data_IF_531090631841
#
_entry.id   IF_531090631841
#
_cell.length_a   1.000
_cell.length_b   1.000
_cell.length_c   1.000
_cell.angle_alpha   90.00
_cell.angle_beta   90.00
_cell.angle_gamma   90.00
#
_symmetry.space_group_name_H-M   'P 1'
#
loop_
_entity.id
_entity.type
_entity.pdbx_description
1 polymer ?
#
# COMPACT_ATOMS: atom_id res chain seq x y z
N UNK A 1 -1.08 10.13 103.26
CA UNK A 1 -0.87 8.81 102.89
C UNK A 1 -1.22 8.43 101.87
N UNK A 2 -1.37 9.02 100.82
CA UNK A 2 -2.38 9.33 99.54
C UNK A 2 -1.82 8.33 98.47
N UNK A 3 -2.66 7.37 98.85
CA UNK A 3 -2.87 6.68 96.97
C UNK A 3 -3.97 7.00 96.30
N UNK A 4 -3.18 7.10 95.33
CA UNK A 4 -4.30 7.70 94.17
C UNK A 4 -3.50 6.59 92.84
N UNK A 5 -4.69 5.58 93.15
CA UNK A 5 -5.04 4.33 91.49
C UNK A 5 -5.39 5.56 91.05
N UNK A 6 -4.79 4.87 89.64
CA UNK A 6 -5.42 5.32 88.43
C UNK A 6 -7.11 4.84 88.01
N UNK A 7 -7.94 5.56 87.63
CA UNK A 7 -8.74 5.19 86.49
C UNK A 7 -8.94 5.65 84.95
N UNK A 8 -7.94 4.48 84.45
CA UNK A 8 -8.76 4.18 82.92
C UNK A 8 -9.43 4.91 82.33
N UNK A 9 -8.95 5.14 80.76
CA UNK A 9 -9.55 5.50 79.81
C UNK A 9 -8.49 5.41 78.65
N UNK A 10 -7.88 4.18 78.47
CA UNK A 10 -6.95 3.72 77.42
C UNK A 10 -8.25 2.49 76.66
N UNK A 11 -9.68 2.27 76.59
CA UNK A 11 -10.10 1.20 75.92
C UNK A 11 -11.13 1.72 75.28
N UNK A 12 -11.07 2.72 74.59
CA UNK A 12 -11.72 3.19 73.52
C UNK A 12 -11.11 3.39 72.11
N UNK A 13 -10.24 3.38 72.29
CA UNK A 13 -9.21 3.96 70.66
C UNK A 13 -8.76 2.36 69.85
N UNK A 14 -8.26 1.09 70.94
CA UNK A 14 -8.04 -0.14 70.28
C UNK A 14 -9.19 -0.78 69.73
N UNK A 15 -10.49 -0.75 69.49
CA UNK A 15 -11.57 -1.36 69.22
C UNK A 15 -12.09 -0.84 67.84
N UNK A 16 -12.12 0.54 67.83
CA UNK A 16 -12.67 1.88 66.79
C UNK A 16 -11.25 1.19 65.58
N UNK A 17 -9.62 1.57 65.73
CA UNK A 17 -8.59 0.92 65.31
C UNK A 17 -8.79 -0.13 64.23
N UNK A 18 -9.21 -1.40 65.01
CA UNK A 18 -9.21 -2.60 64.96
C UNK A 18 -10.36 -2.78 64.01
N UNK A 19 -11.60 -2.47 63.80
CA UNK A 19 -12.44 -2.05 63.12
C UNK A 19 -12.23 -1.29 62.00
N UNK A 20 -11.62 -0.15 61.66
CA UNK A 20 -11.19 0.71 60.81
C UNK A 20 -10.30 -0.31 59.80
N UNK A 21 -9.02 -1.30 60.49
CA UNK A 21 -8.27 -1.76 59.87
C UNK A 21 -9.10 -3.02 58.85
N UNK A 22 -9.67 -3.55 59.79
CA UNK A 22 -11.00 -4.38 59.11
C UNK A 22 -11.33 -3.83 57.80
N UNK A 23 -12.23 -3.19 57.96
CA UNK A 23 -12.69 -2.13 56.96
C UNK A 23 -12.00 -1.38 55.43
N UNK A 24 -11.11 -1.43 55.89
CA UNK A 24 -10.00 -0.83 55.15
C UNK A 24 -9.58 -2.06 54.62
N UNK A 25 -9.28 -3.43 54.77
CA UNK A 25 -8.58 -4.86 54.54
C UNK A 25 -9.97 -5.15 53.37
N UNK A 26 -11.03 -5.47 53.94
CA UNK A 26 -12.10 -5.33 52.88
C UNK A 26 -12.25 -4.83 52.40
N UNK A 27 -12.14 -3.50 51.90
CA UNK A 27 -12.55 -2.52 51.10
C UNK A 27 -11.32 -2.73 50.03
N UNK A 28 -10.13 -2.87 50.54
CA UNK A 28 -9.00 -3.14 49.64
C UNK A 28 -9.21 -4.99 48.82
N UNK A 29 -9.81 -5.73 49.58
CA UNK A 29 -9.83 -7.17 49.00
C UNK A 29 -11.24 -6.91 48.04
N UNK A 30 -11.96 -6.31 48.18
CA UNK A 30 -12.93 -5.94 46.99
C UNK A 30 -13.03 -5.22 46.23
N UNK A 31 -11.96 -4.13 46.17
CA UNK A 31 -11.33 -3.35 45.07
C UNK A 31 -10.71 -4.24 44.27
N UNK A 32 -9.59 -4.90 44.89
CA UNK A 32 -8.65 -6.29 43.81
C UNK A 32 -9.67 -7.62 43.43
N UNK A 33 -10.73 -7.99 43.73
CA UNK A 33 -11.88 -9.13 43.81
C UNK A 33 -12.34 -8.13 42.17
N UNK A 34 -12.70 -6.86 42.83
CA UNK A 34 -13.69 -5.99 41.27
C UNK A 34 -12.73 -6.10 39.93
N UNK A 35 -11.59 -5.56 40.43
CA UNK A 35 -10.71 -5.09 39.33
C UNK A 35 -10.31 -6.74 38.60
N UNK A 36 -10.06 -8.02 39.63
CA UNK A 36 -9.88 -9.13 38.68
C UNK A 36 -10.90 -9.97 38.09
N UNK A 37 -12.48 -9.37 38.14
CA UNK A 37 -14.05 -9.88 37.61
C UNK A 37 -13.18 -8.96 36.39
N UNK A 38 -13.11 -7.64 36.39
CA UNK A 38 -13.19 -6.95 35.48
C UNK A 38 -12.19 -7.33 34.20
N UNK A 39 -11.07 -7.28 34.66
CA UNK A 39 -9.68 -8.06 33.77
C UNK A 39 -10.15 -9.65 32.84
N UNK A 40 -11.06 -10.36 33.84
CA UNK A 40 -11.58 -11.45 32.89
C UNK A 40 -12.38 -11.24 32.27
N UNK A 41 -13.40 -10.14 32.51
CA UNK A 41 -14.35 -10.11 31.49
C UNK A 41 -14.39 -9.14 30.01
N UNK A 42 -12.60 -8.26 30.52
CA UNK A 42 -12.05 -7.95 29.29
C UNK A 42 -11.02 -9.01 28.16
N UNK A 43 -10.69 -9.88 28.71
CA UNK A 43 -9.84 -11.19 28.68
C UNK A 43 -10.84 -11.80 27.95
N UNK A 44 -12.17 -11.89 28.10
CA UNK A 44 -13.24 -12.77 27.27
C UNK A 44 -14.25 -12.53 26.63
N UNK A 45 -13.95 -10.97 26.47
CA UNK A 45 -14.28 -10.21 25.20
C UNK A 45 -13.29 -10.04 23.85
N UNK A 46 -11.92 -9.92 24.44
CA UNK A 46 -11.23 -9.95 23.22
C UNK A 46 -11.13 -11.33 22.37
N UNK A 47 -11.13 -12.33 23.59
CA UNK A 47 -10.94 -13.43 23.40
C UNK A 47 -12.44 -14.03 22.48
N UNK A 48 -13.66 -13.15 22.31
CA UNK A 48 -14.39 -13.82 22.01
C UNK A 48 -14.43 -12.83 20.16
N UNK A 49 -14.02 -12.04 20.38
CA UNK A 49 -13.60 -11.07 19.47
C UNK A 49 -12.38 -11.82 18.48
N UNK A 50 -11.47 -12.65 19.18
CA UNK A 50 -10.45 -13.34 18.14
C UNK A 50 -11.08 -14.39 18.07
N UNK A 51 -11.69 -14.69 18.33
CA UNK A 51 -12.32 -16.15 18.13
C UNK A 51 -13.93 -16.26 17.58
N UNK A 52 -13.88 -14.70 16.98
CA UNK A 52 -15.08 -14.77 15.57
C UNK A 52 -14.64 -15.79 14.52
N UNK A 53 -15.32 -16.93 14.29
CA UNK A 53 -14.87 -17.76 13.28
C UNK A 53 -14.64 -17.05 12.31
N UNK A 54 -14.27 -16.48 11.57
CA UNK A 54 -13.91 -16.01 9.64
C UNK A 54 -14.91 -17.20 9.34
N UNK A 55 -16.39 -16.68 9.12
CA UNK A 55 -17.20 -17.44 8.07
C UNK A 55 -16.14 -17.98 6.70
N UNK A 56 -16.01 -19.66 7.13
CA UNK A 56 -15.06 -19.97 5.96
C UNK A 56 -16.13 -20.12 5.10
N UNK A 57 -16.08 -18.95 3.54
CA UNK A 57 -16.67 -19.22 2.90
C UNK A 57 -16.60 -20.55 2.24
N UNK A 58 -17.88 -21.39 1.49
CA UNK A 58 -17.92 -22.56 1.29
C UNK A 58 -16.84 -23.05 -0.02
N UNK A 59 -15.98 -23.56 0.29
CA UNK A 59 -14.99 -24.24 -0.80
C UNK A 59 -15.99 -24.44 -2.29
N UNK A 60 -17.38 -23.86 -2.47
CA UNK A 60 -18.44 -24.27 -3.57
C UNK A 60 -17.86 -23.37 -4.49
N UNK A 61 -16.96 -23.36 -5.41
CA UNK A 61 -16.50 -22.68 -6.13
C UNK A 61 -15.02 -22.09 -6.36
N UNK A 62 -14.56 -22.37 -6.38
CA UNK A 62 -12.98 -22.22 -6.43
C UNK A 62 -12.94 -22.73 -7.88
N UNK A 63 -13.65 -21.80 -9.45
CA UNK A 63 -13.36 -22.41 -10.45
C UNK A 63 -12.17 -23.41 -11.34
N UNK A 64 -12.61 -24.84 -12.07
CA UNK A 64 -11.41 -25.61 -11.72
C UNK A 64 -9.94 -25.32 -12.24
N UNK A 65 -9.38 -24.20 -13.02
CA UNK A 65 -8.66 -23.20 -13.11
C UNK A 65 -8.99 -22.26 -13.24
N UNK A 66 -8.59 -21.19 -12.07
CA UNK A 66 -8.10 -19.77 -12.70
C UNK A 66 -7.70 -19.64 -13.70
N UNK A 67 -8.15 -19.93 -15.01
CA UNK A 67 -6.71 -19.41 -16.13
C UNK A 67 -6.53 -17.88 -16.46
N UNK A 68 -5.33 -17.87 -15.93
CA UNK A 68 -5.15 -16.50 -16.13
C UNK A 68 -4.82 -16.30 -17.81
N UNK A 69 -5.45 -15.74 -18.37
CA UNK A 69 -4.95 -15.11 -19.84
C UNK A 69 -3.16 -14.31 -19.86
N UNK A 70 -2.94 -14.70 -20.75
CA UNK A 70 -1.92 -13.66 -21.27
C UNK A 70 -1.90 -12.50 -21.55
N UNK A 71 -3.19 -12.26 -21.72
CA UNK A 71 -2.76 -10.48 -22.42
C UNK A 71 -4.66 -10.19 -21.28
N UNK A 72 -4.67 -8.72 -20.43
CA UNK A 72 -6.06 -8.86 -19.71
C UNK A 72 -6.11 -7.69 -20.49
N UNK A 73 -7.69 -7.27 -20.67
CA UNK A 73 -8.69 -6.15 -20.86
C UNK A 73 -8.51 -4.89 -19.76
N UNK A 74 -8.12 -3.87 -19.09
CA UNK A 74 -7.72 -2.80 -18.77
C UNK A 74 -8.67 -1.60 -19.00
N UNK A 75 -9.84 -1.65 -18.65
CA UNK A 75 -10.61 -0.41 -19.17
C UNK A 75 -10.56 -0.19 -20.34
N UNK A 76 -10.13 -1.09 -21.74
CA UNK A 76 -10.03 -1.36 -23.28
C UNK A 76 -8.64 -1.27 -23.61
N UNK A 77 -7.54 -1.09 -22.55
CA UNK A 77 -6.43 -1.43 -23.35
C UNK A 77 -5.74 -2.55 -23.13
N UNK A 78 -4.91 -3.33 -23.82
CA UNK A 78 -4.19 -4.85 -24.06
C UNK A 78 -3.22 -4.59 -22.67
N UNK A 79 -3.19 -5.58 -21.89
CA UNK A 79 -2.14 -5.15 -20.80
C UNK A 79 -1.59 -6.63 -20.73
N UNK A 80 -0.25 -6.59 -20.89
CA UNK A 80 0.39 -8.48 -20.71
C UNK A 80 0.43 -8.83 -19.03
N UNK A 81 0.04 -9.93 -19.08
CA UNK A 81 -0.16 -10.81 -17.42
C UNK A 81 0.77 -11.04 -16.72
N UNK A 82 0.81 -11.52 -15.53
CA UNK A 82 2.02 -11.69 -14.87
C UNK A 82 2.36 -13.11 -14.86
N UNK A 83 1.36 -14.09 -15.98
CA UNK A 83 1.54 -15.46 -16.76
C UNK A 83 2.46 -14.93 -17.57
N UNK A 84 2.07 -13.69 -18.59
CA UNK A 84 3.15 -13.31 -19.91
C UNK A 84 4.52 -12.85 -19.12
N UNK A 85 4.56 -12.32 -18.27
CA UNK A 85 5.62 -11.87 -17.75
C UNK A 85 6.60 -13.20 -17.52
N UNK A 86 6.05 -14.05 -16.57
CA UNK A 86 6.72 -15.33 -16.64
C UNK A 86 7.37 -15.80 -17.63
N UNK A 87 6.72 -16.14 -18.49
CA UNK A 87 7.56 -16.79 -19.66
C UNK A 87 8.59 -15.89 -20.32
N UNK A 88 8.36 -14.54 -20.54
CA UNK A 88 9.31 -13.36 -20.29
C UNK A 88 10.82 -13.87 -20.20
N UNK A 89 10.86 -13.87 -18.13
CA UNK A 89 11.85 -14.04 -17.67
C UNK A 89 12.50 -15.37 -18.11
N UNK A 90 11.35 -16.71 -18.46
CA UNK A 90 12.11 -17.64 -18.86
C UNK A 90 12.69 -17.56 -20.33
N UNK A 91 12.69 -17.06 -20.90
CA UNK A 91 12.75 -17.22 -22.60
C UNK A 91 13.86 -15.80 -22.67
N UNK A 92 14.71 -14.94 -21.49
CA UNK A 92 15.24 -13.82 -21.81
C UNK A 92 16.21 -14.26 -21.04
N UNK A 93 15.86 -14.65 -19.69
CA UNK A 93 17.41 -14.28 -19.00
C UNK A 93 17.43 -13.12 -17.89
N UNK A 94 15.85 -12.78 -18.46
CA UNK A 94 15.99 -11.68 -17.17
C UNK A 94 16.03 -11.77 -16.05
N UNK A 95 15.08 -13.13 -15.07
CA UNK A 95 15.24 -13.51 -13.96
C UNK A 95 16.53 -12.68 -13.16
N UNK A 96 17.63 -13.07 -13.32
CA UNK A 96 18.42 -12.52 -12.18
C UNK A 96 18.21 -10.65 -12.08
N UNK A 97 18.35 -10.34 -12.98
CA UNK A 97 18.42 -8.54 -12.97
C UNK A 97 16.82 -8.11 -12.54
N UNK A 98 15.76 -8.98 -13.32
CA UNK A 98 14.50 -8.20 -12.66
C UNK A 98 14.42 -8.48 -10.94
N UNK A 99 15.26 -9.89 -10.11
CA UNK A 99 15.51 -10.18 -8.74
C UNK A 99 16.38 -8.85 -8.31
N UNK A 100 17.67 -8.29 -8.70
CA UNK A 100 17.74 -7.06 -8.12
C UNK A 100 17.25 -5.89 -8.37
N UNK A 101 16.52 -5.69 -9.21
CA UNK A 101 15.26 -4.35 -9.41
C UNK A 101 14.58 -4.84 -8.24
N UNK A 102 13.59 -5.59 -8.03
CA UNK A 102 13.25 -5.84 -6.76
C UNK A 102 13.43 -5.50 -6.08
N UNK A 103 14.81 -6.08 -5.38
CA UNK A 103 15.57 -6.28 -4.08
C UNK A 103 15.93 -4.37 -4.19
N UNK A 104 15.97 -3.94 -5.71
CA UNK A 104 16.66 -2.32 -5.17
C UNK A 104 15.23 -1.37 -4.67
N UNK A 105 13.85 -1.88 -5.27
CA UNK A 105 13.02 -1.24 -4.74
C UNK A 105 12.34 -1.24 -3.17
N UNK A 106 12.85 -2.50 -2.86
CA UNK A 106 12.46 -2.91 -1.58
C UNK A 106 13.15 -2.10 -0.91
N UNK A 107 14.94 -1.71 -0.34
CA UNK A 107 15.53 -1.13 -0.14
C UNK A 107 14.97 0.28 0.03
N UNK A 108 14.52 0.97 -1.18
CA UNK A 108 14.05 1.99 -1.11
C UNK A 108 12.56 2.15 -0.93
N UNK A 109 11.54 1.48 -0.25
CA UNK A 109 10.34 1.23 0.25
C UNK A 109 9.33 1.36 -0.73
N UNK A 110 9.37 1.46 -1.89
CA UNK A 110 8.92 1.72 -3.29
C UNK A 110 8.16 0.48 -3.23
N UNK A 111 8.23 -1.09 -3.44
CA UNK A 111 7.92 -2.18 -4.29
C UNK A 111 6.61 -2.78 -3.68
N UNK A 112 5.71 -1.70 -2.66
CA UNK A 112 4.75 -2.06 -2.38
C UNK A 112 3.51 -1.33 -3.06
N UNK A 113 4.17 0.19 -4.02
CA UNK A 113 3.39 1.53 -4.60
C UNK A 113 2.66 0.44 -5.99
N UNK A 114 3.09 -0.33 -6.80
CA UNK A 114 2.56 -1.33 -7.63
C UNK A 114 3.28 -2.58 -7.98
N UNK A 115 2.61 -3.60 -8.42
CA UNK A 115 2.89 -4.88 -8.64
C UNK A 115 4.52 -4.53 -9.89
N UNK A 116 5.68 -5.23 -9.61
CA UNK A 116 7.07 -4.57 -9.50
C UNK A 116 7.25 -5.19 -11.22
N UNK A 117 6.45 -6.32 -11.52
CA UNK A 117 6.74 -6.99 -12.82
C UNK A 117 5.90 -5.74 -13.99
N UNK A 118 4.87 -4.78 -13.29
CA UNK A 118 4.00 -3.92 -14.63
C UNK A 118 4.90 -2.70 -14.86
N UNK A 119 5.81 -2.45 -13.91
CA UNK A 119 6.64 -1.31 -14.26
C UNK A 119 7.94 -1.65 -15.29
N UNK A 120 7.69 -2.75 -16.21
CA UNK A 120 8.45 -3.75 -17.22
C UNK A 120 7.55 -3.06 -18.29
N UNK A 121 6.60 -3.70 -18.63
CA UNK A 121 5.91 -3.08 -19.61
C UNK A 121 6.37 -2.42 -20.36
N UNK A 122 5.87 -2.73 -21.77
CA UNK A 122 6.56 -1.66 -22.51
C UNK A 122 5.39 -0.61 -23.30
N UNK A 123 4.47 -0.91 -22.98
CA UNK A 123 3.09 -0.59 -23.70
C UNK A 123 1.96 -1.20 -23.46
N UNK A 124 0.84 -0.56 -24.10
CA UNK A 124 -0.71 -1.57 -24.15
C UNK A 124 -0.81 -1.85 -25.82
N UNK A 125 0.22 -1.29 -26.61
CA UNK A 125 0.47 -1.74 -28.34
C UNK A 125 1.56 -2.71 -28.98
N UNK A 126 2.44 -2.98 -27.76
CA UNK A 126 3.18 -3.91 -28.05
C UNK A 126 2.82 -5.35 -29.29
N UNK A 127 1.18 -5.63 -29.61
CA UNK A 127 0.98 -6.38 -30.40
C UNK A 127 0.96 -5.81 -31.74
N UNK A 128 0.56 -4.63 -31.77
CA UNK A 128 0.87 -4.02 -33.03
C UNK A 128 1.60 -3.39 -33.52
N UNK A 129 3.03 -2.90 -32.76
CA UNK A 129 4.02 -2.45 -33.37
C UNK A 129 4.92 -3.99 -33.53
N UNK A 130 4.51 -5.18 -33.04
CA UNK A 130 5.14 -6.35 -33.16
C UNK A 130 6.48 -6.46 -32.20
N UNK A 131 6.64 -6.10 -31.21
CA UNK A 131 7.53 -6.04 -30.40
C UNK A 131 6.69 -6.69 -28.71
N UNK A 132 8.13 -7.51 -27.77
CA UNK A 132 8.12 -8.18 -26.67
C UNK A 132 7.10 -7.19 -25.59
N UNK A 133 5.95 -7.96 -24.87
CA UNK A 133 5.34 -6.85 -24.21
C UNK A 133 6.10 -6.49 -22.82
N UNK A 134 6.97 -6.75 -22.64
CA UNK A 134 7.92 -6.90 -21.29
C UNK A 134 9.49 -6.29 -21.97
N UNK A 135 10.50 -5.45 -21.32
CA UNK A 135 11.72 -5.37 -21.10
C UNK A 135 12.00 -5.26 -19.60
N UNK A 136 13.45 -4.85 -19.42
CA UNK A 136 14.49 -4.97 -18.31
C UNK A 136 15.00 -3.70 -18.40
N UNK A 137 14.47 -2.71 -17.57
CA UNK A 137 15.58 -1.00 -17.26
C UNK A 137 17.03 -1.72 -17.56
N UNK A 138 17.94 -0.65 -17.60
CA UNK A 138 19.27 -0.10 -17.34
C UNK A 138 19.42 -0.37 -16.12
N UNK A 139 20.02 -0.45 -14.93
CA UNK A 139 20.47 -0.32 -13.42
C UNK A 139 20.57 1.06 -13.32
N UNK A 140 21.39 1.61 -13.83
CA UNK A 140 21.49 3.55 -14.02
C UNK A 140 19.98 4.33 -14.31
N UNK A 141 19.15 3.74 -14.35
CA UNK A 141 18.10 4.49 -14.17
C UNK A 141 16.92 4.08 -13.29
N UNK A 142 16.98 3.11 -12.53
CA UNK A 142 16.30 2.48 -11.52
C UNK A 142 16.42 3.60 -10.51
N UNK A 143 17.29 4.68 -10.00
CA UNK A 143 16.60 5.76 -8.80
C UNK A 143 15.61 6.35 -9.34
N UNK A 144 15.26 6.85 -10.81
CA UNK A 144 14.56 8.25 -11.34
C UNK A 144 13.34 6.84 -11.63
N UNK A 145 12.88 5.60 -10.67
CA UNK A 145 12.06 5.12 -11.10
C UNK A 145 11.28 5.62 -9.22
N UNK A 146 12.51 5.69 -8.35
CA UNK A 146 11.96 5.49 -6.82
C UNK A 146 10.91 7.20 -6.96
N UNK A 147 11.32 8.34 -7.31
CA UNK A 147 11.26 9.46 -7.01
C UNK A 147 9.58 9.02 -7.55
N UNK A 148 9.67 8.58 -8.98
CA UNK A 148 7.87 8.86 -9.56
C UNK A 148 7.14 7.31 -8.54
N UNK A 149 7.64 6.62 -8.13
CA UNK A 149 7.20 5.72 -6.99
C UNK A 149 6.44 6.35 -5.64
N UNK A 150 7.38 7.25 -5.71
CA UNK A 150 7.21 8.26 -3.94
C UNK A 150 5.90 8.98 -4.53
N UNK A 151 6.20 10.25 -6.44
CA UNK A 151 4.94 11.19 -6.13
C UNK A 151 3.64 10.00 -5.94
N UNK A 152 3.77 8.54 -6.83
CA UNK A 152 2.21 8.11 -6.62
C UNK A 152 1.87 7.55 -5.35
N UNK A 153 2.73 7.21 -4.37
CA UNK A 153 2.64 6.71 -3.22
C UNK A 153 1.81 8.09 -2.22
N UNK A 154 2.61 9.21 -2.57
CA UNK A 154 2.24 10.37 -1.39
C UNK A 154 1.34 11.38 -1.85
N UNK A 155 1.01 11.03 -2.88
CA UNK A 155 0.65 12.38 -3.76
C UNK A 155 -1.14 12.05 -4.53
N UNK A 156 -0.82 11.05 -5.34
CA UNK A 156 -1.61 10.43 -6.08
C UNK A 156 -2.49 9.18 -5.71
N UNK A 157 -2.05 7.92 -5.24
CA UNK A 157 -2.61 7.43 -4.87
C UNK A 157 -3.62 7.63 -4.06
N UNK A 158 -3.28 7.98 -2.88
CA UNK A 158 -4.45 8.75 -1.68
C UNK A 158 -5.55 9.51 -2.51
N UNK A 159 -5.54 10.05 -3.51
CA UNK A 159 -6.67 10.77 -3.75
C UNK A 159 -7.52 9.76 -4.58
N UNK A 160 -6.90 9.42 -6.10
CA UNK A 160 -7.69 8.71 -7.05
C UNK A 160 -7.55 7.32 -6.68
N UNK A 161 -6.95 6.61 -5.80
CA UNK A 161 -6.81 5.25 -5.08
C UNK A 161 -5.86 4.28 -5.73
N UNK A 162 -5.99 3.25 -5.99
CA UNK A 162 -4.46 2.04 -6.53
C UNK A 162 -5.11 2.40 -8.18
N UNK A 163 -3.65 2.24 -8.92
CA UNK A 163 -3.68 2.27 -10.27
C UNK A 163 -3.23 1.14 -10.70
N UNK A 164 -3.64 0.71 -12.37
CA UNK A 164 -2.95 -0.27 -12.83
C UNK A 164 -1.87 0.42 -13.82
N UNK A 165 -1.08 0.16 -14.09
CA UNK A 165 0.59 0.15 -15.16
C UNK A 165 -0.11 -0.33 -16.13
N UNK A 166 -0.06 0.47 -16.95
CA UNK A 166 -0.45 0.01 -18.51
C UNK A 166 1.53 0.02 -19.57
N UNK A 167 2.13 1.00 -19.08
CA UNK A 167 3.37 1.48 -19.65
C UNK A 167 4.52 1.61 -18.22
N UNK A 168 5.44 1.32 -18.31
CA UNK A 168 6.71 1.53 -17.81
C UNK A 168 8.19 1.88 -18.45
N UNK A 169 9.05 0.92 -18.62
CA UNK A 169 10.13 1.05 -19.01
C UNK A 169 9.92 0.81 -21.05
N UNK A 170 10.60 1.44 -21.73
CA UNK A 170 10.41 1.30 -22.58
C UNK A 170 11.65 1.36 -23.32
N UNK A 171 12.04 0.16 -24.57
CA UNK A 171 13.28 0.26 -25.02
C UNK A 171 13.41 1.59 -26.32
N UNK A 172 14.17 1.46 -26.55
CA UNK A 172 14.42 2.95 -28.22
C UNK A 172 13.53 2.25 -29.11
N UNK A 173 14.28 0.70 -29.60
CA UNK A 173 12.89 0.15 -30.83
C UNK A 173 11.84 0.25 -30.38
N UNK A 174 11.44 -0.47 -29.39
CA UNK A 174 9.96 -0.04 -28.88
C UNK A 174 9.17 0.78 -29.12
N UNK A 175 10.02 2.11 -28.07
CA UNK A 175 9.45 3.79 -28.72
C UNK A 175 9.40 4.21 -29.58
N UNK A 176 10.19 4.11 -30.40
CA UNK A 176 10.10 4.17 -32.27
C UNK A 176 9.18 3.77 -32.99
N UNK A 177 8.78 2.41 -32.91
CA UNK A 177 7.77 1.59 -33.57
C UNK A 177 6.27 2.49 -33.14
N UNK A 178 6.16 2.65 -31.34
CA UNK A 178 4.95 2.85 -30.72
C UNK A 178 5.02 4.44 -31.57
N UNK A 179 5.86 5.06 -32.23
CA UNK A 179 5.91 6.54 -32.46
C UNK A 179 5.94 7.52 -31.26
N UNK A 180 6.35 7.31 -30.64
CA UNK A 180 6.90 7.57 -28.97
C UNK A 180 8.07 9.10 -29.34
N UNK A 181 8.04 9.92 -28.14
CA UNK A 181 9.20 10.97 -28.63
C UNK A 181 10.51 10.50 -28.57
N UNK A 182 11.46 11.54 -28.93
CA UNK A 182 12.82 10.46 -28.76
C UNK A 182 13.39 11.32 -27.36
N UNK A 183 12.44 12.34 -27.12
CA UNK A 183 12.50 12.68 -25.48
C UNK A 183 11.73 11.64 -24.65
N UNK A 184 11.19 10.32 -24.32
CA UNK A 184 10.75 10.17 -24.15
C UNK A 184 10.63 9.77 -22.37
N UNK A 185 9.86 10.00 -21.26
CA UNK A 185 10.41 9.41 -20.31
C UNK A 185 10.45 8.47 -19.74
N UNK A 186 9.34 7.31 -20.39
CA UNK A 186 9.87 5.71 -20.58
C UNK A 186 11.32 5.02 -21.09
N UNK A 187 11.84 5.72 -21.89
CA UNK A 187 13.11 5.30 -22.11
C UNK A 187 14.12 5.72 -21.09
N UNK A 188 13.96 6.42 -20.27
CA UNK A 188 14.67 7.10 -18.46
C UNK A 188 13.66 6.11 -17.47
N UNK A 189 13.37 5.67 -17.79
CA UNK A 189 12.32 4.66 -16.78
C UNK A 189 11.84 5.84 -15.16
N UNK A 190 11.38 7.08 -16.13
CA UNK A 190 10.71 7.98 -15.03
C UNK A 190 9.55 8.23 -15.08
N UNK A 191 8.91 7.60 -16.32
CA UNK A 191 7.46 8.14 -16.93
C UNK A 191 7.08 6.40 -16.21
N UNK A 192 5.75 6.82 -16.29
CA UNK A 192 4.60 5.50 -16.08
C UNK A 192 3.12 6.08 -16.90
N UNK A 193 2.62 4.98 -17.61
CA UNK A 193 1.08 5.26 -17.98
C UNK A 193 0.51 4.37 -17.08
N UNK A 194 -0.90 4.99 -17.11
CA UNK A 194 -1.58 4.14 -16.00
C UNK A 194 -2.95 4.92 -16.15
N UNK A 195 -4.00 3.97 -15.22
CA UNK A 195 -5.34 4.46 -15.20
C UNK A 195 -5.93 3.68 -13.97
N UNK A 196 -6.76 4.72 -13.73
CA UNK A 196 -7.04 4.06 -11.95
C UNK A 196 -8.09 2.75 -11.88
N UNK A 197 -7.82 2.20 -10.82
CA UNK A 197 -8.74 0.81 -10.62
C UNK A 197 -10.29 1.05 -10.64
N UNK A 198 -10.26 2.22 -10.00
CA UNK A 198 -12.04 3.00 -9.72
C UNK A 198 -12.11 3.62 -11.12
N UNK A 199 -13.56 3.50 -11.05
CA UNK A 199 -14.08 3.77 -12.19
C UNK A 199 -14.68 5.50 -12.14
N UNK A 200 -14.37 5.99 -13.13
CA UNK A 200 -13.83 7.69 -13.47
C UNK A 200 -14.53 7.34 -14.58
N UNK A 201 -15.02 9.06 -15.22
CA UNK A 201 -15.34 9.37 -16.44
C UNK A 201 -13.75 10.13 -16.30
N UNK A 202 -13.68 10.66 -17.62
CA UNK A 202 -12.52 11.55 -17.84
C UNK A 202 -12.70 12.97 -16.99
N UNK A 203 -13.83 13.74 -17.23
CA UNK A 203 -14.69 14.67 -16.77
C UNK A 203 -14.32 14.87 -15.01
N UNK A 204 -14.38 13.83 -14.49
CA UNK A 204 -13.96 13.73 -12.88
C UNK A 204 -12.67 13.44 -12.82
N UNK A 205 -12.04 12.62 -13.67
CA UNK A 205 -10.18 12.01 -12.77
C UNK A 205 -9.16 13.82 -13.76
N UNK A 206 -9.66 14.24 -14.74
CA UNK A 206 -8.90 15.74 -15.49
C UNK A 206 -8.25 16.51 -13.60
N UNK A 207 -9.40 16.78 -14.01
CA UNK A 207 -9.66 18.39 -12.79
C UNK A 207 -9.10 17.79 -11.79
N UNK A 208 -9.09 16.61 -11.21
CA UNK A 208 -8.55 16.02 -10.33
C UNK A 208 -6.70 15.98 -10.12
N UNK A 209 -6.64 15.01 -10.99
CA UNK A 209 -4.83 15.19 -11.61
C UNK A 209 -4.09 16.47 -11.78
N UNK A 210 -5.03 17.35 -12.34
CA UNK A 210 -4.47 19.09 -12.94
C UNK A 210 -4.43 19.49 -11.05
N UNK A 211 -5.42 19.55 -10.56
CA UNK A 211 -5.63 19.88 -9.14
C UNK A 211 -4.02 19.09 -8.15
N UNK A 212 -3.70 18.02 -8.43
CA UNK A 212 -2.64 17.35 -7.81
C UNK A 212 -1.25 17.91 -8.51
N UNK A 213 -1.05 18.36 -9.99
CA UNK A 213 -0.01 18.78 -10.36
C UNK A 213 0.46 20.03 -9.92
N UNK A 214 -0.97 20.68 -9.99
CA UNK A 214 -0.44 22.26 -9.43
C UNK A 214 -0.37 22.49 -7.95
N UNK A 215 -0.22 21.65 -7.09
CA UNK A 215 -0.26 21.50 -6.18
C UNK A 215 1.47 21.12 -5.64
N UNK A 216 1.84 20.06 -6.65
CA UNK A 216 2.92 19.50 -6.10
C UNK A 216 3.74 19.12 -7.24
N UNK A 217 3.35 19.68 -8.50
CA UNK A 217 4.32 19.79 -9.53
C UNK A 217 5.71 19.89 -9.56
N UNK A 218 5.68 20.64 -8.84
CA UNK A 218 7.12 21.93 -9.00
C UNK A 218 8.16 21.12 -7.69
N UNK A 219 7.40 20.64 -6.52
CA UNK A 219 7.86 19.87 -5.66
C UNK A 219 8.60 18.65 -6.22
N UNK A 220 7.80 18.01 -7.15
CA UNK A 220 8.61 16.68 -7.55
C UNK A 220 8.68 16.28 -8.99
N UNK A 221 9.25 17.49 -9.32
CA UNK A 221 9.53 17.88 -10.30
C UNK A 221 8.78 17.05 -11.63
N UNK A 222 6.94 17.20 -11.47
CA UNK A 222 5.90 16.48 -12.16
C UNK A 222 5.83 16.52 -13.40
N UNK A 223 5.92 15.83 -14.18
CA UNK A 223 5.28 16.09 -15.91
C UNK A 223 3.62 15.03 -15.63
N UNK A 224 2.74 15.62 -16.22
CA UNK A 224 1.56 14.99 -16.72
C UNK A 224 1.32 15.05 -18.27
N UNK A 225 0.86 13.84 -17.88
CA UNK A 225 0.10 13.85 -19.84
C UNK A 225 -1.41 13.25 -19.08
N UNK A 226 -2.20 13.74 -20.18
CA UNK A 226 -3.42 13.34 -20.56
C UNK A 226 -3.82 12.44 -21.71
N UNK A 227 -4.21 11.70 -21.63
CA UNK A 227 -4.55 9.96 -23.10
C UNK A 227 -6.27 10.41 -23.39
N UNK A 228 -6.80 10.10 -23.85
CA UNK A 228 -8.19 9.82 -23.91
C UNK A 228 -8.70 9.02 -23.39
N UNK A 229 -9.67 9.18 -22.68
CA UNK A 229 -10.61 8.44 -21.54
C UNK A 229 -9.96 8.60 -20.20
N UNK A 230 -9.24 7.94 -19.86
CA UNK A 230 -9.12 7.43 -18.18
C UNK A 230 -7.63 7.27 -17.94
N UNK A 231 -6.40 7.05 -18.96
CA UNK A 231 -5.38 6.36 -19.34
C UNK A 231 -4.78 8.04 -19.21
N UNK A 232 -3.73 8.36 -18.12
CA UNK A 232 -2.93 9.23 -17.65
C UNK A 232 -1.34 9.04 -17.89
N UNK A 233 -0.15 9.69 -17.89
CA UNK A 233 1.44 9.84 -17.89
C UNK A 233 1.45 10.77 -16.82
N UNK A 234 2.61 10.20 -16.08
CA UNK A 234 3.28 10.54 -15.07
C UNK A 234 4.69 10.56 -14.49
N UNK A 235 5.75 11.75 -14.75
CA UNK A 235 7.05 11.52 -14.77
C UNK A 235 7.64 12.65 -13.77
N UNK A 236 8.89 11.87 -13.01
CA UNK A 236 9.71 12.86 -12.21
C UNK A 236 10.99 13.37 -12.91
N UNK A 237 10.74 13.65 -14.21
CA UNK A 237 12.20 13.76 -14.98
C UNK A 237 11.27 15.07 -15.88
N UNK A 238 10.40 15.38 -15.51
CA UNK A 238 10.30 16.51 -16.31
C UNK A 238 8.79 17.72 -16.12
N UNK A 239 9.15 18.15 -15.17
CA UNK A 239 8.16 19.32 -15.24
C UNK A 239 7.39 20.36 -16.23
N UNK A 240 6.25 20.21 -16.24
CA UNK A 240 5.23 21.13 -16.93
C UNK A 240 4.33 21.32 -16.40
N UNK A 241 3.80 23.04 -16.79
CA UNK A 241 2.70 23.20 -15.84
C UNK A 241 1.36 22.87 -16.87
N UNK A 242 0.08 22.56 -16.24
CA UNK A 242 -0.85 21.87 -16.84
C UNK A 242 -2.28 22.58 -16.03
#
# INVERSE_FOLDING_TARGET
MDIKESPDHEWIDIHIERRRAIWITALTLAGILVLVVFTVEKVRELSERIVTPREIIPVERIPEKLVIPDVYNVKGYPAASPKAFEKFLDQSGARPKYTRLQHFLYINKVDGVVPSYSLLRQGSDWQKVGEPPFAVPPEKNWGKMVETLRLLQEEIIPVIGPVTILSGWRTTTYNAKAGGSKRSKHMHFCGLDMVPERDYTREELVPILKKIQRRVGKKWNMGLGIYRGVRFHVDTCGYRSW
#
